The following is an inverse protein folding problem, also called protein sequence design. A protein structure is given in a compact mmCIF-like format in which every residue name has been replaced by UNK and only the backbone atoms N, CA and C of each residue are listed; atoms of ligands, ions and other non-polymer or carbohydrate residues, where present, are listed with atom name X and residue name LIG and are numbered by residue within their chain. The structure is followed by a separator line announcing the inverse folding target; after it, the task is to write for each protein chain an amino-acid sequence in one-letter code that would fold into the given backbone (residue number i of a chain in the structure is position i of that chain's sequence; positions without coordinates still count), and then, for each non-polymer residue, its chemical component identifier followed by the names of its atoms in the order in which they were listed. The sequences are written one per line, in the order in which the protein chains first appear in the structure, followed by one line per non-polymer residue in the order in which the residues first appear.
data_IF_768060515365
#
_entry.id   IF_768060515365
#
_cell.length_a   1.000
_cell.length_b   1.000
_cell.length_c   1.000
_cell.angle_alpha   90.00
_cell.angle_beta   90.00
_cell.angle_gamma   90.00
#
_symmetry.space_group_name_H-M   'P 1'
#
loop_
_entity.id
_entity.type
_entity.pdbx_description
1 polymer ?
#
# COMPACT_ATOMS: atom_id res chain seq x y z
N UNK A 1 -17.65 -8.23 29.99
CA UNK A 1 -16.31 -9.33 30.20
C UNK A 1 -15.77 -9.71 29.02
N UNK A 2 -16.74 -10.69 28.35
CA UNK A 2 -15.98 -11.65 27.43
C UNK A 2 -16.52 -10.57 26.07
N UNK A 3 -17.35 -10.08 25.87
CA UNK A 3 -17.60 -9.35 24.59
C UNK A 3 -16.91 -7.74 24.49
N UNK A 4 -16.43 -7.39 25.76
CA UNK A 4 -15.46 -6.35 26.20
C UNK A 4 -13.83 -6.98 25.42
N UNK A 5 -13.60 -7.66 25.85
CA UNK A 5 -11.90 -8.69 25.78
C UNK A 5 -12.27 -8.71 24.11
N UNK A 6 -13.21 -8.87 22.91
CA UNK A 6 -13.48 -9.70 21.78
C UNK A 6 -12.97 -8.09 21.20
N UNK A 7 -14.06 -6.95 21.57
CA UNK A 7 -14.29 -5.55 20.81
C UNK A 7 -12.42 -5.32 21.21
N UNK A 8 -11.86 -5.47 22.24
CA UNK A 8 -10.52 -4.84 22.21
C UNK A 8 -9.72 -5.94 21.42
N UNK A 9 -9.73 -6.97 21.23
CA UNK A 9 -8.99 -7.93 20.33
C UNK A 9 -9.23 -7.50 18.68
N UNK A 10 -10.80 -7.00 18.45
CA UNK A 10 -10.93 -6.63 17.20
C UNK A 10 -10.09 -5.20 16.39
N UNK A 11 -10.20 -4.27 17.48
CA UNK A 11 -9.54 -3.00 17.33
C UNK A 11 -7.98 -2.73 17.65
N UNK A 12 -7.10 -4.08 18.10
CA UNK A 12 -5.96 -4.34 17.69
C UNK A 12 -5.70 -5.35 16.58
N UNK A 13 -6.30 -6.03 16.04
CA UNK A 13 -6.37 -6.18 14.97
C UNK A 13 -6.64 -5.67 13.80
N UNK A 14 -7.36 -4.72 13.97
CA UNK A 14 -7.56 -3.30 12.97
C UNK A 14 -6.60 -2.69 12.78
N UNK A 15 -5.90 -1.97 13.31
CA UNK A 15 -4.80 -1.09 14.04
C UNK A 15 -3.70 -1.59 13.04
N UNK A 16 -3.21 -3.39 13.27
CA UNK A 16 -2.06 -3.82 13.04
C UNK A 16 -2.27 -4.03 11.52
N UNK A 17 -3.23 -3.94 10.89
CA UNK A 17 -4.13 -3.64 9.40
C UNK A 17 -3.37 -2.79 8.87
N UNK A 18 -3.88 -1.93 9.10
CA UNK A 18 -3.53 -0.28 8.81
C UNK A 18 -2.18 -0.18 8.65
N UNK A 19 -1.53 -0.32 9.79
CA UNK A 19 -0.05 -0.49 9.92
C UNK A 19 0.69 -1.54 8.81
N UNK A 20 0.07 -2.54 8.53
CA UNK A 20 0.73 -3.16 7.32
C UNK A 20 0.34 -2.67 6.18
N UNK A 21 -0.74 -2.23 5.91
CA UNK A 21 -0.98 -1.69 4.23
C UNK A 21 -0.27 0.39 4.25
N UNK A 22 1.04 0.26 5.59
CA UNK A 22 1.67 1.73 5.32
C UNK A 22 2.58 0.97 4.72
N UNK A 23 3.40 0.10 5.80
CA UNK A 23 4.85 -0.43 5.89
C UNK A 23 4.76 -1.78 5.17
N UNK A 24 6.00 -2.51 5.03
CA UNK A 24 6.21 -3.56 4.43
C UNK A 24 5.97 -4.47 5.74
N UNK A 25 5.80 -5.82 5.83
CA UNK A 25 5.31 -6.81 6.79
C UNK A 25 6.77 -6.46 8.26
N UNK A 26 7.63 -6.75 7.73
CA UNK A 26 9.05 -6.87 8.35
C UNK A 26 9.16 -5.28 9.36
N UNK A 27 9.03 -4.38 8.59
CA UNK A 27 8.76 -2.98 9.00
C UNK A 27 7.80 -2.86 10.40
N UNK A 28 6.67 -3.34 9.64
CA UNK A 28 5.47 -2.95 10.44
C UNK A 28 5.83 -3.79 11.92
N UNK A 29 6.31 -4.90 11.82
CA UNK A 29 6.30 -6.03 12.65
C UNK A 29 7.65 -5.35 13.89
N UNK A 30 8.46 -4.64 12.99
CA UNK A 30 9.62 -4.05 14.18
C UNK A 30 9.23 -2.85 15.22
N UNK A 31 8.24 -1.88 14.19
CA UNK A 31 7.36 -1.02 15.53
C UNK A 31 6.44 -1.37 16.44
N UNK A 32 5.38 -2.39 15.84
CA UNK A 32 4.50 -3.24 16.84
C UNK A 32 5.26 -3.65 18.02
N UNK A 33 6.28 -4.76 17.86
CA UNK A 33 7.23 -5.13 19.08
C UNK A 33 7.79 -3.60 19.76
N UNK A 34 8.50 -2.58 19.73
CA UNK A 34 8.90 -1.66 20.31
C UNK A 34 8.17 -1.28 20.98
N UNK A 35 6.97 -1.83 21.74
CA UNK A 35 5.81 -0.76 22.41
C UNK A 35 6.65 -1.04 23.82
N UNK A 36 7.71 -0.77 23.63
CA UNK A 36 9.06 -0.79 25.41
C UNK A 36 9.63 0.44 25.55
N UNK A 37 10.30 1.12 24.15
CA UNK A 37 11.20 1.80 24.60
C UNK A 37 11.05 2.84 23.12
N UNK A 38 11.38 4.63 23.16
CA UNK A 38 10.93 5.63 22.18
C UNK A 38 10.32 5.59 20.78
N UNK A 39 9.29 6.18 21.08
CA UNK A 39 8.58 6.74 19.88
C UNK A 39 9.41 7.35 18.57
N UNK A 40 10.81 7.29 18.99
CA UNK A 40 11.37 7.99 17.60
C UNK A 40 12.92 7.17 17.67
N UNK A 41 12.53 6.08 17.85
CA UNK A 41 13.44 4.52 17.11
C UNK A 41 13.39 4.84 15.71
N UNK A 42 14.45 5.33 14.90
CA UNK A 42 14.84 5.18 13.09
C UNK A 42 15.07 3.91 12.93
N UNK A 43 14.16 3.19 11.64
CA UNK A 43 14.49 2.03 11.03
C UNK A 43 15.33 1.84 9.56
N UNK A 44 16.34 0.90 9.77
CA UNK A 44 17.27 1.22 8.38
C UNK A 44 17.69 0.12 8.44
N UNK A 45 17.78 -0.92 7.46
CA UNK A 45 18.52 -2.08 7.09
C UNK A 45 18.97 -2.23 5.63
N UNK A 46 20.18 -2.70 5.47
CA UNK A 46 21.21 -2.97 4.73
C UNK A 46 20.34 -4.07 4.04
N UNK A 47 20.52 -4.29 2.34
CA UNK A 47 20.00 -5.38 1.60
C UNK A 47 21.27 -5.78 0.88
N UNK A 48 22.21 -6.81 0.45
CA UNK A 48 23.34 -6.86 0.09
C UNK A 48 22.34 -7.43 -2.07
N UNK A 49 21.60 -7.62 -2.14
CA UNK A 49 20.82 -8.47 -3.53
C UNK A 49 19.43 -7.34 -3.39
N UNK A 50 19.31 -6.46 -4.01
CA UNK A 50 18.02 -5.95 -4.48
C UNK A 50 17.50 -5.70 -6.11
N UNK A 51 16.45 -5.96 -6.25
CA UNK A 51 16.29 -5.58 -7.05
C UNK A 51 14.26 -4.65 -7.34
N UNK A 52 14.17 -4.10 -8.44
CA UNK A 52 13.53 -3.31 -8.43
C UNK A 52 12.62 -3.12 -9.84
N UNK A 53 11.39 -3.37 -9.77
CA UNK A 53 10.33 -3.32 -11.24
C UNK A 53 9.63 -2.26 -11.44
N UNK A 54 9.64 -1.67 -13.12
CA UNK A 54 8.71 -0.45 -12.98
C UNK A 54 7.66 -1.24 -13.58
N UNK A 55 6.38 -0.91 -13.76
CA UNK A 55 5.62 -1.32 -14.51
C UNK A 55 4.47 -0.02 -14.67
N UNK A 56 4.22 0.11 -16.31
CA UNK A 56 3.41 1.45 -16.41
C UNK A 56 2.43 0.55 -17.07
N UNK A 57 1.37 1.34 -17.20
CA UNK A 57 -0.48 1.13 -18.12
C UNK A 57 0.12 2.11 -19.00
N UNK A 58 0.20 1.80 -20.17
CA UNK A 58 0.28 2.46 -21.56
C UNK A 58 -1.31 2.81 -22.34
N UNK A 59 -0.87 3.90 -22.68
CA UNK A 59 -2.36 4.66 -23.21
C UNK A 59 -3.53 4.94 -22.21
N UNK A 60 -3.20 4.60 -20.64
CA UNK A 60 -4.47 4.70 -19.79
C UNK A 60 -4.72 6.21 -19.92
N UNK A 61 -4.29 7.25 -20.25
CA UNK A 61 -4.48 8.87 -20.11
C UNK A 61 -5.07 8.91 -21.49
N UNK A 62 -5.31 8.54 -22.48
CA UNK A 62 -5.64 8.35 -23.41
C UNK A 62 -7.37 8.00 -23.68
N UNK A 63 -7.61 6.39 -22.91
CA UNK A 63 -8.96 5.89 -21.88
C UNK A 63 -9.21 6.34 -21.55
N UNK A 64 -8.50 7.38 -20.38
CA UNK A 64 -9.52 8.17 -19.24
C UNK A 64 -10.08 9.70 -20.06
N UNK A 65 -11.91 9.43 -20.08
CA UNK A 65 -12.33 10.15 -20.35
C UNK A 65 -13.50 11.18 -18.95
N UNK A 66 -12.85 12.07 -18.04
CA UNK A 66 -14.07 12.59 -17.56
C UNK A 66 -15.01 13.53 -18.16
N UNK A 67 -15.96 12.64 -18.60
CA UNK A 67 -17.75 13.40 -18.71
C UNK A 67 -18.63 12.96 -18.16
N UNK A 68 -19.39 14.27 -17.54
CA UNK A 68 -20.32 13.94 -16.81
C UNK A 68 -21.73 12.90 -17.36
N UNK A 69 -21.61 12.33 -18.85
CA UNK A 69 -21.74 11.15 -19.30
C UNK A 69 -21.13 9.73 -18.76
N UNK A 70 -20.05 9.83 -18.21
CA UNK A 70 -19.33 8.83 -17.77
C UNK A 70 -19.23 8.78 -16.67
N UNK A 71 -20.06 8.88 -15.79
CA UNK A 71 -19.88 9.27 -14.18
C UNK A 71 -18.20 10.02 -13.58
N UNK A 72 -17.58 10.98 -14.67
CA UNK A 72 -16.45 11.89 -13.93
C UNK A 72 -15.11 10.88 -14.58
N UNK A 73 -15.34 10.02 -15.26
CA UNK A 73 -14.74 8.73 -15.00
C UNK A 73 -13.73 7.86 -13.89
N UNK A 74 -15.00 7.68 -13.37
CA UNK A 74 -15.17 6.63 -11.97
C UNK A 74 -14.59 5.68 -12.63
N UNK A 75 -15.13 4.65 -13.35
CA UNK A 75 -15.34 3.74 -14.11
C UNK A 75 -13.83 2.99 -14.38
N UNK A 76 -13.08 4.61 -15.24
CA UNK A 76 -11.60 4.00 -15.55
C UNK A 76 -11.21 3.70 -14.33
N UNK A 77 -11.60 4.64 -13.26
CA UNK A 77 -10.37 4.36 -11.89
C UNK A 77 -10.63 2.95 -11.20
N UNK A 78 -11.97 2.33 -11.40
CA UNK A 78 -12.58 1.07 -10.96
C UNK A 78 -11.76 -0.21 -11.17
N UNK A 79 -11.43 -0.03 -12.94
CA UNK A 79 -10.73 -1.15 -14.06
C UNK A 79 -9.64 -0.68 -13.15
N UNK A 80 -8.61 0.58 -13.05
CA UNK A 80 -7.31 1.00 -12.71
C UNK A 80 -7.54 0.08 -11.52
N UNK A 81 -8.15 -0.12 -10.42
CA UNK A 81 -8.38 -0.47 -9.31
C UNK A 81 -8.32 -1.65 -8.73
N UNK A 82 -9.13 -2.40 -9.61
CA UNK A 82 -9.54 -4.30 -10.15
C UNK A 82 -7.54 -4.68 -10.87
N UNK A 83 -7.45 -3.59 -11.61
CA UNK A 83 -6.06 -4.33 -12.29
C UNK A 83 -4.46 -4.06 -11.24
N UNK A 84 -4.68 -3.60 -10.06
CA UNK A 84 -3.93 -3.37 -9.65
C UNK A 84 -4.45 -4.16 -7.90
N UNK A 85 -5.68 -4.51 -7.33
CA UNK A 85 -6.06 -4.95 -7.14
C UNK A 85 -5.26 -7.03 -7.30
N UNK A 86 -5.63 -7.11 -8.62
CA UNK A 86 -5.21 -8.38 -9.17
C UNK A 86 -3.62 -8.75 -9.33
N UNK A 87 -2.84 -7.42 -9.18
CA UNK A 87 -1.64 -7.52 -9.03
C UNK A 87 -1.11 -7.79 -7.90
N UNK A 88 -1.79 -7.18 -6.58
CA UNK A 88 -1.37 -7.38 -5.10
C UNK A 88 -1.76 -8.46 -4.78
N UNK A 89 -2.76 -8.97 -5.60
CA UNK A 89 -2.92 -10.66 -5.20
C UNK A 89 -1.67 -11.36 -5.37
N UNK A 90 -1.29 -11.26 -6.72
CA UNK A 90 0.00 -12.30 -7.28
C UNK A 90 1.78 -12.09 -6.93
N UNK A 91 1.35 -10.44 -6.27
CA UNK A 91 2.88 -9.90 -6.16
C UNK A 91 2.84 -9.79 -4.46
N UNK A 92 2.18 -9.90 -3.31
CA UNK A 92 2.18 -9.16 -2.50
C UNK A 92 2.69 -7.77 -2.53
N UNK A 93 1.32 -6.61 -1.69
CA UNK A 93 1.92 -5.09 -1.31
C UNK A 93 2.71 -4.64 -2.73
N UNK A 94 1.89 -4.17 -3.77
CA UNK A 94 2.87 -3.39 -4.92
C UNK A 94 2.74 -1.76 -4.09
N UNK A 95 4.04 -1.57 -4.08
CA UNK A 95 4.06 0.08 -3.66
C UNK A 95 4.04 0.87 -4.80
N UNK A 96 3.04 1.48 -5.33
CA UNK A 96 2.77 2.06 -6.68
C UNK A 96 3.64 3.53 -6.37
N UNK A 97 4.86 2.86 -7.11
CA UNK A 97 5.99 4.33 -7.24
C UNK A 97 4.95 4.66 -8.88
N UNK A 98 4.60 5.69 -8.73
CA UNK A 98 3.87 6.62 -9.81
C UNK A 98 4.73 6.88 -10.91
N UNK A 99 4.92 6.29 -12.18
CA UNK A 99 5.85 6.87 -13.03
C UNK A 99 5.68 8.45 -13.37
N UNK A 100 6.67 8.93 -12.66
CA UNK A 100 7.12 10.18 -12.62
C UNK A 100 8.32 10.72 -11.91
N UNK A 101 8.79 10.46 -11.34
CA UNK A 101 10.35 10.88 -11.29
C UNK A 101 11.34 10.38 -11.79
N UNK A 102 11.00 11.03 -12.84
CA UNK A 102 12.47 11.17 -13.82
C UNK A 102 13.67 11.60 -12.92
N UNK A 103 14.55 10.48 -12.90
CA UNK A 103 16.39 10.80 -12.48
C UNK A 103 16.63 11.21 -13.61
N UNK A 104 16.51 12.39 -13.48
CA UNK A 104 17.28 13.50 -14.43
C UNK A 104 18.81 13.48 -13.77
N UNK A 105 19.60 13.02 -14.52
CA UNK A 105 21.09 13.48 -13.96
C UNK A 105 21.06 14.82 -14.35
#
# INVERSE_FOLDING_TARGET
ATEEKTGMLELQRQNSRILCNLLPEHVANHFLQLQTNSHMELYSQQYSKVAVFFASIPNFSDFYVELAANNQGVECLRVLNEIIADFDEVGGSLLVLLPGMTVTE
#
